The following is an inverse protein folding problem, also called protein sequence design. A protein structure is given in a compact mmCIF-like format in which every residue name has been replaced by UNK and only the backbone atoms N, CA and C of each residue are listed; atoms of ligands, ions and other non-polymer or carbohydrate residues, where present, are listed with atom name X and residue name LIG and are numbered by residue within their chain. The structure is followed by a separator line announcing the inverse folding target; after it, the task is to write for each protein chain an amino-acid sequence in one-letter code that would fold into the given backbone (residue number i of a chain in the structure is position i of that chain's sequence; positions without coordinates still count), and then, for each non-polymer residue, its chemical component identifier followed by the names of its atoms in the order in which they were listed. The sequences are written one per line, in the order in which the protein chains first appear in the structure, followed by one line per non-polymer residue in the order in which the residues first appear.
data_IF_290518554716
#
_entry.id   IF_290518554716
#
_cell.length_a   1.000
_cell.length_b   1.000
_cell.length_c   1.000
_cell.angle_alpha   90.00
_cell.angle_beta   90.00
_cell.angle_gamma   90.00
#
_symmetry.space_group_name_H-M   'P 1'
#
loop_
_entity.id
_entity.type
_entity.pdbx_description
1 polymer ?
#
# COMPACT_ATOMS: atom_id res chain seq x y z
N UNK A 1 8.42 7.72 10.66
CA UNK A 1 7.86 8.12 9.47
C UNK A 1 8.42 9.76 9.02
N UNK A 2 9.50 9.51 9.00
CA UNK A 2 10.26 10.95 8.73
C UNK A 2 10.43 12.03 7.03
N UNK A 3 9.54 11.54 5.88
CA UNK A 3 9.70 11.70 4.89
C UNK A 3 8.68 11.38 3.82
N UNK A 4 7.16 11.84 4.25
CA UNK A 4 6.22 11.71 3.43
C UNK A 4 5.34 10.16 3.86
N UNK A 5 5.80 9.63 3.94
CA UNK A 5 4.89 7.89 4.22
C UNK A 5 4.13 7.75 5.45
N UNK A 6 3.31 6.50 5.45
CA UNK A 6 2.89 6.28 6.18
C UNK A 6 3.10 4.91 6.90
N UNK A 7 3.38 4.89 8.23
CA UNK A 7 3.58 3.49 8.85
C UNK A 7 2.72 2.81 8.71
N UNK A 8 1.70 2.88 9.39
CA UNK A 8 -0.04 2.30 9.04
C UNK A 8 -1.07 3.27 8.72
N UNK A 9 -1.72 2.79 8.29
CA UNK A 9 -2.92 3.66 7.81
C UNK A 9 -4.25 2.78 7.58
N UNK A 10 -5.82 3.46 8.27
CA UNK A 10 -6.43 2.70 8.62
C UNK A 10 -7.76 3.53 7.88
N UNK A 11 -8.15 3.52 7.31
CA UNK A 11 -9.98 4.25 6.54
C UNK A 11 -10.90 3.42 5.92
N UNK A 12 -12.41 3.84 6.41
CA UNK A 12 -13.48 3.61 5.91
C UNK A 12 -13.80 4.14 4.80
N UNK A 13 -14.24 3.10 3.91
CA UNK A 13 -15.20 3.60 2.77
C UNK A 13 -16.38 2.67 2.24
N UNK A 14 -17.23 3.74 2.24
CA UNK A 14 -18.75 3.56 2.27
C UNK A 14 -19.10 3.67 1.22
N UNK A 15 -19.99 2.83 0.32
CA UNK A 15 -20.42 2.99 -0.82
C UNK A 15 -21.17 1.72 -0.83
N UNK A 16 -21.68 1.79 -2.30
CA UNK A 16 -22.57 0.24 -3.06
C UNK A 16 -21.90 -0.62 -3.30
N UNK A 17 -21.74 -1.83 -2.84
CA UNK A 17 -20.74 -3.06 -3.11
C UNK A 17 -19.57 -2.68 -3.03
N UNK A 18 -18.91 -2.29 -2.16
CA UNK A 18 -17.16 -1.67 -2.05
C UNK A 18 -16.01 -2.87 -1.76
N UNK A 19 -16.94 -3.55 -0.97
CA UNK A 19 -16.06 -5.22 -0.04
C UNK A 19 -16.24 -5.61 -1.71
N UNK A 20 -17.09 -6.08 -2.14
CA UNK A 20 -16.85 -6.69 -3.75
C UNK A 20 -15.98 -6.24 -4.66
N UNK A 21 -15.47 -5.05 -4.85
CA UNK A 21 -14.92 -4.35 -5.77
C UNK A 21 -13.68 -4.66 -4.91
N UNK A 22 -13.30 -4.17 -3.93
CA UNK A 22 -12.12 -3.94 -3.25
C UNK A 22 -11.50 -5.17 -2.68
N UNK A 23 -12.07 -5.82 -2.69
CA UNK A 23 -11.59 -7.68 -1.90
C UNK A 23 -10.76 -8.19 -2.43
N UNK A 24 -10.14 -8.18 -3.74
CA UNK A 24 -8.96 -8.70 -4.49
C UNK A 24 -7.76 -7.77 -4.63
N UNK A 25 -7.87 -6.32 -3.71
CA UNK A 25 -6.55 -5.98 -3.44
C UNK A 25 -6.17 -5.98 -2.10
N UNK A 26 -6.61 -7.14 -1.16
CA UNK A 26 -6.52 -7.76 -0.30
C UNK A 26 -4.72 -8.83 -0.38
N UNK A 27 -3.77 -8.21 0.28
CA UNK A 27 -2.48 -9.03 0.16
C UNK A 27 -1.15 -8.60 0.29
N UNK A 28 -0.44 -8.69 -0.36
CA UNK A 28 0.89 -8.20 0.04
C UNK A 28 1.22 -7.58 -1.62
N UNK A 29 1.19 -6.32 -1.74
CA UNK A 29 1.55 -5.15 -3.08
C UNK A 29 3.09 -4.97 -2.72
N UNK A 30 3.78 -5.62 -3.86
CA UNK A 30 5.25 -5.22 -4.04
C UNK A 30 5.60 -4.33 -4.95
N UNK A 31 6.31 -3.31 -4.81
CA UNK A 31 6.97 -2.36 -5.68
C UNK A 31 8.61 -2.37 -5.41
N UNK A 32 8.82 -2.20 -6.74
CA UNK A 32 10.47 -2.29 -6.91
C UNK A 32 10.53 -1.07 -7.71
N UNK A 33 11.64 -0.50 -7.40
CA UNK A 33 11.67 1.06 -7.94
C UNK A 33 13.41 1.76 -7.04
N UNK A 34 13.82 2.72 -8.08
CA UNK A 34 15.23 3.09 -7.90
C UNK A 34 14.57 4.52 -6.45
N UNK A 35 14.91 3.99 -5.10
CA UNK A 35 14.35 5.85 -4.32
C UNK A 35 14.63 6.73 -5.01
N UNK A 36 13.93 7.86 -4.55
CA UNK A 36 14.16 9.24 -5.19
C UNK A 36 15.22 9.89 -4.23
N UNK A 37 15.43 9.16 -3.29
CA UNK A 37 16.45 9.33 -1.94
C UNK A 37 17.83 8.91 -2.29
N UNK A 38 17.80 7.71 -2.95
CA UNK A 38 19.01 7.24 -3.70
C UNK A 38 19.46 7.50 -5.20
N UNK A 39 21.46 7.90 -4.75
CA UNK A 39 22.42 8.14 -5.50
C UNK A 39 22.78 7.48 -6.56
N UNK A 40 22.49 6.56 -6.15
CA UNK A 40 23.63 5.19 -6.97
C UNK A 40 22.94 4.35 -7.71
N UNK A 41 21.47 5.09 -8.04
CA UNK A 41 20.34 4.11 -9.14
C UNK A 41 20.13 2.41 -8.88
N UNK A 42 20.45 2.32 -7.04
CA UNK A 42 20.04 0.82 -6.84
C UNK A 42 18.64 0.99 -7.08
N UNK A 43 18.15 -0.56 -7.02
CA UNK A 43 16.57 -0.77 -7.27
C UNK A 43 16.15 -1.27 -5.49
N UNK A 44 15.69 -0.33 -4.83
CA UNK A 44 14.79 -0.98 -3.78
C UNK A 44 13.91 -1.91 -4.11
N UNK A 45 13.57 -3.28 -3.39
CA UNK A 45 12.74 -3.97 -3.34
C UNK A 45 11.72 -3.45 -1.98
N UNK A 46 10.55 -2.93 -2.17
CA UNK A 46 9.57 -2.87 -0.86
C UNK A 46 8.29 -3.57 -1.04
N UNK A 47 7.49 -3.86 -0.17
CA UNK A 47 6.46 -4.49 0.37
C UNK A 47 5.47 -3.85 1.49
N UNK A 48 4.22 -3.48 0.70
CA UNK A 48 3.04 -3.09 1.37
C UNK A 48 1.81 -4.38 1.73
N UNK A 49 1.19 -4.62 2.79
CA UNK A 49 -0.02 -5.49 3.16
C UNK A 49 -1.13 -4.49 3.52
N UNK A 50 -2.12 -4.87 2.50
CA UNK A 50 -3.64 -4.47 2.75
C UNK A 50 -4.08 -5.38 2.81
N UNK A 51 -5.12 -4.93 4.18
CA UNK A 51 -6.23 -5.73 4.58
C UNK A 51 -7.10 -5.24 4.37
N UNK A 52 -8.45 -5.92 3.73
CA UNK A 52 -9.81 -5.47 3.34
C UNK A 52 -11.08 -6.28 4.30
N UNK A 53 -11.38 -6.02 5.05
CA UNK A 53 -12.32 -6.46 5.94
C UNK A 53 -13.85 -5.77 5.58
N UNK A 54 -15.18 -6.50 5.41
CA UNK A 54 -16.35 -5.92 5.54
C UNK A 54 -16.59 -5.41 6.95
N UNK A 55 -17.66 -4.02 6.33
CA UNK A 55 -18.26 -3.14 7.54
C UNK A 55 -19.16 -4.39 8.78
#
# INVERSE_FOLDING_TARGET
AEKGGYKTYVMEVKGSRVYSKLKYESGVHRVQRVPQTETQGRVHTSTATVAIMPE
#
